data_IF_871684951468
#
_entry.id   IF_871684951468
#
_cell.length_a   1.000
_cell.length_b   1.000
_cell.length_c   1.000
_cell.angle_alpha   90.00
_cell.angle_beta   90.00
_cell.angle_gamma   90.00
#
_symmetry.space_group_name_H-M   'P 1'
#
loop_
_entity.id
_entity.type
_entity.pdbx_description
1 polymer ?
#
# COMPACT_ATOMS: atom_id res chain seq x y z
N UNK A 1 -9.84 1.76 9.21
CA UNK A 1 -9.30 0.45 9.31
C UNK A 1 -8.27 0.60 10.68
N UNK A 2 -7.58 -0.17 11.26
CA UNK A 2 -7.29 -0.70 12.24
C UNK A 2 -6.10 0.70 12.96
N UNK A 3 -6.13 1.55 11.41
CA UNK A 3 -4.63 2.49 12.16
C UNK A 3 -5.11 3.78 12.54
N UNK A 4 -6.96 3.54 12.49
CA UNK A 4 -7.45 5.08 13.05
C UNK A 4 -7.69 5.01 14.72
N UNK A 5 -8.01 3.69 15.37
CA UNK A 5 -7.65 3.14 16.42
C UNK A 5 -6.95 3.24 17.10
N UNK A 6 -6.00 2.87 16.65
CA UNK A 6 -4.25 3.11 17.09
C UNK A 6 -4.22 4.31 17.49
N UNK A 7 -4.68 5.71 16.62
CA UNK A 7 -4.43 6.97 16.68
C UNK A 7 -5.50 8.19 17.82
N UNK A 8 -6.05 6.84 18.44
CA UNK A 8 -7.10 7.18 19.31
C UNK A 8 -6.70 6.93 20.41
N UNK A 9 -5.88 6.04 20.31
CA UNK A 9 -5.39 5.00 21.77
C UNK A 9 -6.86 3.66 21.86
N UNK A 10 -7.35 3.25 21.30
CA UNK A 10 -8.55 2.50 21.32
C UNK A 10 -8.01 1.03 20.89
N UNK A 11 -8.98 -0.30 21.59
CA UNK A 11 -8.18 -1.45 21.40
C UNK A 11 -9.17 -1.87 20.34
N UNK A 12 -8.38 -3.05 19.45
CA UNK A 12 -9.16 -3.58 18.28
C UNK A 12 -9.62 -4.75 18.93
N UNK A 13 -10.96 -4.73 19.05
CA UNK A 13 -11.64 -5.81 19.78
C UNK A 13 -11.59 -7.34 18.61
N UNK A 14 -12.45 -6.66 17.15
CA UNK A 14 -12.56 -7.58 16.14
C UNK A 14 -12.97 -6.65 14.93
N UNK A 15 -12.88 -8.09 13.97
CA UNK A 15 -13.36 -7.08 12.55
C UNK A 15 -14.82 -7.74 12.79
N UNK A 16 -15.68 -6.89 12.06
CA UNK A 16 -16.87 -6.75 11.72
C UNK A 16 -17.30 -8.48 10.77
N UNK A 17 -18.23 -9.19 10.51
CA UNK A 17 -17.95 -9.91 9.65
C UNK A 17 -19.33 -9.77 8.41
N UNK A 18 -19.24 -10.66 7.64
CA UNK A 18 -20.81 -10.17 6.19
C UNK A 18 -21.82 -10.50 7.23
N UNK A 19 -23.01 -9.75 7.25
CA UNK A 19 -23.69 -9.84 7.68
C UNK A 19 -24.17 -9.10 8.72
N UNK A 20 -23.16 -8.90 9.39
CA UNK A 20 -23.98 -8.11 11.07
C UNK A 20 -23.76 -7.12 10.88
N UNK A 21 -24.77 -6.88 11.89
CA UNK A 21 -24.79 -5.42 12.47
C UNK A 21 -24.30 -4.96 14.06
N UNK A 22 -23.60 -3.98 14.03
CA UNK A 22 -23.65 -3.29 15.37
C UNK A 22 -23.84 -2.51 15.93
N UNK A 23 -25.00 -2.66 17.40
CA UNK A 23 -25.79 -1.44 18.01
C UNK A 23 -25.29 -1.03 18.63
N UNK A 24 -25.28 0.29 19.16
CA UNK A 24 -24.54 0.96 20.25
C UNK A 24 -25.05 1.30 21.01
N UNK A 25 -25.55 1.11 22.38
CA UNK A 25 -26.63 2.51 23.07
C UNK A 25 -25.60 2.35 24.10
N UNK A 26 -26.26 3.31 25.22
CA UNK A 26 -25.99 3.69 26.74
C UNK A 26 -25.76 2.23 27.85
N UNK A 27 -26.01 1.38 27.09
CA UNK A 27 -25.80 -0.17 28.05
C UNK A 27 -24.77 -0.82 27.13
N UNK A 28 -23.93 -0.50 26.84
CA UNK A 28 -22.95 -0.78 25.73
C UNK A 28 -23.19 -1.48 24.50
N UNK A 29 -22.41 -2.44 23.64
CA UNK A 29 -22.93 -2.81 22.02
C UNK A 29 -22.90 -4.23 22.70
N UNK A 30 -24.31 -4.56 21.69
CA UNK A 30 -24.36 -5.82 20.79
C UNK A 30 -23.81 -5.76 19.07
N UNK A 31 -23.86 -7.36 19.03
CA UNK A 31 -23.90 -7.38 17.44
C UNK A 31 -24.94 -8.46 16.76
N UNK A 32 -25.31 -8.09 16.18
CA UNK A 32 -26.93 -8.53 15.53
C UNK A 32 -26.46 -8.82 13.90
N UNK A 33 -27.13 -9.89 13.20
CA UNK A 33 -27.36 -10.45 12.17
C UNK A 33 -28.33 -10.11 11.17
N UNK A 34 -28.77 -9.30 9.86
CA UNK A 34 -30.00 -9.17 8.96
C UNK A 34 -29.42 -10.71 8.13
N UNK A 35 -28.41 -11.42 7.82
CA UNK A 35 -28.76 -12.34 6.95
C UNK A 35 -27.02 -13.43 7.82
N UNK A 36 -27.70 -14.79 7.62
CA UNK A 36 -26.49 -15.88 7.62
C UNK A 36 -25.88 -16.18 6.45
N UNK A 37 -26.55 -16.26 4.81
CA UNK A 37 -25.95 -16.04 3.84
C UNK A 37 -25.28 -14.96 3.46
N UNK A 38 -24.00 -15.40 3.58
CA UNK A 38 -22.73 -14.55 3.84
C UNK A 38 -21.49 -15.32 2.78
N UNK A 39 -20.89 -14.58 2.20
CA UNK A 39 -19.31 -14.95 1.72
C UNK A 39 -18.54 -14.22 2.19
N UNK A 40 -17.11 -14.03 2.79
CA UNK A 40 -16.04 -13.31 3.21
C UNK A 40 -15.29 -13.22 2.04
N UNK A 41 -15.77 -12.25 1.43
CA UNK A 41 -15.17 -11.34 -0.29
C UNK A 41 -14.52 -10.41 0.39
N UNK A 42 -13.18 -10.07 0.85
CA UNK A 42 -12.76 -8.84 1.14
C UNK A 42 -11.68 -8.38 -0.22
N UNK A 43 -12.17 -7.37 -0.49
CA UNK A 43 -11.47 -6.92 -1.41
C UNK A 43 -9.93 -6.59 -1.48
N UNK A 44 -9.44 -7.37 -2.38
CA UNK A 44 -8.29 -7.40 -2.61
C UNK A 44 -7.25 -6.38 -3.07
N UNK A 45 -7.91 -5.22 -3.45
CA UNK A 45 -6.91 -3.59 -3.66
C UNK A 45 -7.01 -2.90 -2.14
N UNK A 46 -7.59 -3.30 -1.10
CA UNK A 46 -7.48 -3.06 0.37
C UNK A 46 -5.82 -3.24 0.12
N UNK A 47 -5.27 -4.60 0.31
CA UNK A 47 -4.15 -5.11 0.79
C UNK A 47 -3.09 -4.99 -0.32
N UNK A 48 -3.55 -4.53 -1.82
CA UNK A 48 -3.04 -4.32 -2.72
C UNK A 48 -2.12 -2.37 -2.67
N UNK A 49 -2.80 -1.51 -2.68
CA UNK A 49 -2.87 -0.47 -2.28
C UNK A 49 -3.93 0.63 -1.40
N UNK A 50 -5.29 0.40 -1.37
CA UNK A 50 -5.82 1.47 -1.12
C UNK A 50 -6.03 1.64 0.92
N UNK A 51 -5.45 -0.02 1.69
CA UNK A 51 -5.28 0.64 3.13
C UNK A 51 -3.98 1.17 3.37
N UNK A 52 -3.77 1.66 4.78
CA UNK A 52 -2.61 1.92 4.91
C UNK A 52 -1.57 0.86 5.11
N UNK A 53 -0.24 0.46 5.67
CA UNK A 53 0.50 -0.52 5.54
C UNK A 53 0.43 -0.62 7.04
N UNK A 54 0.33 0.10 7.45
CA UNK A 54 0.51 0.39 9.38
C UNK A 54 -1.33 -0.37 10.16
N UNK A 55 -2.40 -0.16 8.77
CA UNK A 55 -3.25 -1.71 9.06
C UNK A 55 -3.27 -2.85 8.99
N UNK A 56 -4.13 -3.30 10.23
CA UNK A 56 -4.57 -4.83 10.09
C UNK A 56 -5.65 -5.21 9.20
N UNK A 57 -6.11 -6.16 8.25
CA UNK A 57 -7.47 -6.68 7.85
C UNK A 57 -7.71 -7.52 8.15
N UNK A 58 -8.67 -8.24 9.00
CA UNK A 58 -8.76 -9.88 9.07
C UNK A 58 -7.65 -10.10 10.23
N UNK A 59 -6.95 -9.35 10.59
CA UNK A 59 -5.46 -10.05 11.16
C UNK A 59 -4.79 -9.99 10.74
N UNK A 60 -4.18 -10.18 9.33
CA UNK A 60 -3.21 -9.68 8.58
C UNK A 60 -2.76 -8.03 8.26
N UNK A 61 -1.96 -7.75 9.03
CA UNK A 61 -1.20 -6.74 8.15
C UNK A 61 -0.68 -6.27 7.09
N UNK A 62 -1.30 -5.24 6.70
CA UNK A 62 -0.92 -5.01 5.44
C UNK A 62 0.44 -4.52 4.67
N UNK A 63 1.50 -4.26 5.19
CA UNK A 63 3.00 -3.91 4.83
C UNK A 63 3.12 -5.16 4.98
N UNK A 64 3.13 -6.59 5.96
CA UNK A 64 3.78 -7.71 5.81
C UNK A 64 3.25 -8.39 4.22
N UNK A 65 1.70 -8.37 4.46
CA UNK A 65 0.76 -8.57 2.86
C UNK A 65 1.68 -7.86 1.53
N UNK A 66 1.95 -7.21 1.75
CA UNK A 66 2.61 -6.20 0.22
C UNK A 66 3.88 -7.02 0.48
N UNK A 67 4.92 -6.79 1.73
CA UNK A 67 5.64 -7.75 1.32
C UNK A 67 6.05 -8.87 0.94
N UNK A 68 5.21 -9.27 1.35
CA UNK A 68 4.93 -11.35 0.76
C UNK A 68 4.60 -11.42 -0.55
N UNK A 69 3.68 -10.35 -1.38
CA UNK A 69 3.70 -9.93 -2.61
C UNK A 69 4.45 -9.97 -3.25
N UNK A 70 5.66 -8.83 -2.97
CA UNK A 70 6.65 -8.78 -3.87
C UNK A 70 7.73 -9.97 -3.81
N UNK A 71 7.73 -10.87 -2.38
CA UNK A 71 8.91 -11.70 -2.33
C UNK A 71 8.42 -12.42 -3.43
N UNK A 72 7.10 -13.20 -3.92
CA UNK A 72 6.28 -14.08 -4.46
C UNK A 72 7.04 -13.32 -5.85
N UNK A 73 6.59 -12.07 -6.29
CA UNK A 73 6.70 -11.52 -7.65
C UNK A 73 8.59 -11.68 -7.73
N UNK A 74 9.12 -11.83 -7.34
CA UNK A 74 10.69 -12.18 -7.15
C UNK A 74 11.24 -13.38 -8.01
N UNK A 75 10.16 -14.15 -7.36
CA UNK A 75 10.31 -15.76 -7.28
C UNK A 75 9.68 -16.20 -9.00
N UNK A 76 8.43 -15.54 -9.49
CA UNK A 76 7.93 -15.31 -10.65
C UNK A 76 8.05 -14.75 -12.09
N UNK A 77 9.19 -13.56 -11.11
CA UNK A 77 9.64 -12.84 -12.65
C UNK A 77 11.20 -12.67 -12.11
N UNK A 78 12.07 -13.11 -12.00
CA UNK A 78 13.13 -12.84 -11.32
C UNK A 78 14.02 -11.96 -12.19
N UNK A 79 14.77 -11.10 -11.87
CA UNK A 79 15.60 -9.85 -13.45
C UNK A 79 16.90 -10.28 -13.07
N UNK A 80 17.67 -9.66 -13.37
CA UNK A 80 18.80 -9.30 -13.13
C UNK A 80 19.22 -8.06 -13.67
N UNK A 81 19.15 -6.91 -12.21
CA UNK A 81 19.25 -5.24 -11.89
C UNK A 81 20.49 -5.04 -10.76
N UNK A 82 20.58 -4.09 -10.62
CA UNK A 82 21.59 -3.74 -9.56
C UNK A 82 20.93 -3.07 -8.58
N UNK A 83 19.97 -2.78 -8.24
CA UNK A 83 19.06 -2.73 -7.51
C UNK A 83 17.65 -2.73 -7.62
N UNK A 84 16.68 -2.72 -6.53
CA UNK A 84 15.20 -2.60 -6.56
C UNK A 84 14.87 -0.86 -5.89
N UNK A 85 14.24 -0.26 -6.63
CA UNK A 85 13.62 1.22 -6.45
C UNK A 85 11.58 0.81 -5.92
N UNK A 86 11.33 1.13 -4.93
CA UNK A 86 10.09 1.52 -5.10
C UNK A 86 9.75 2.91 -5.29
N UNK A 87 8.31 2.31 -6.20
CA UNK A 87 7.66 4.12 -6.22
C UNK A 87 7.03 4.13 -5.06
N UNK A 88 7.30 5.58 -4.40
CA UNK A 88 7.08 6.64 -3.46
C UNK A 88 5.77 5.93 -2.48
N UNK A 89 5.50 5.88 -1.26
CA UNK A 89 4.15 5.69 -0.31
C UNK A 89 3.25 4.39 -0.97
N UNK A 90 3.29 3.99 -2.49
CA UNK A 90 2.43 3.00 -2.93
C UNK A 90 2.97 1.36 -2.93
N UNK A 91 4.47 1.39 -3.16
CA UNK A 91 5.11 0.34 -3.41
C UNK A 91 6.34 -0.26 -2.68
N UNK A 92 6.20 1.02 -1.58
CA UNK A 92 7.95 0.20 -0.84
C UNK A 92 8.07 -0.54 -0.54
N UNK A 93 6.59 -1.12 0.43
CA UNK A 93 6.60 -2.64 1.04
C UNK A 93 6.78 -3.87 0.23
N UNK A 94 6.62 -3.81 -1.23
CA UNK A 94 6.43 -5.14 -2.49
C UNK A 94 7.96 -4.75 -2.66
N UNK A 95 7.96 -3.32 -2.71
CA UNK A 95 9.81 -3.26 -3.47
C UNK A 95 10.72 -4.15 -2.25
N UNK A 96 11.00 -4.06 -1.16
CA UNK A 96 11.31 -4.21 -0.11
C UNK A 96 11.52 -5.60 0.21
N UNK A 97 10.10 -6.42 0.22
CA UNK A 97 10.01 -7.39 -0.20
C UNK A 97 10.53 -8.33 -1.07
N UNK A 98 10.42 -7.86 -2.75
CA UNK A 98 11.37 -8.03 -3.84
C UNK A 98 12.83 -8.19 -3.90
N UNK A 99 13.24 -7.09 -3.59
CA UNK A 99 14.81 -7.00 -3.00
C UNK A 99 15.50 -7.72 -2.14
N UNK A 100 14.61 -7.93 -1.46
CA UNK A 100 15.50 -9.08 -0.26
C UNK A 100 15.28 -10.74 -0.49
N UNK A 101 13.77 -10.91 -1.58
CA UNK A 101 14.13 -12.42 -1.91
C UNK A 101 14.75 -12.46 -3.24
N UNK A 102 14.94 -11.38 -3.54
CA UNK A 102 16.26 -11.22 -4.82
C UNK A 102 17.28 -11.04 -4.52
N UNK A 103 17.66 -11.00 -3.33
CA UNK A 103 19.06 -10.15 -2.92
C UNK A 103 20.01 -8.94 -3.52
N UNK A 104 19.09 -8.36 -3.78
CA UNK A 104 19.53 -7.42 -4.02
C UNK A 104 18.99 -5.47 -2.83
N UNK A 105 20.20 -4.64 -3.35
CA UNK A 105 19.86 -3.98 -2.34
C UNK A 105 18.30 -2.68 -2.69
N UNK A 106 17.53 -2.30 -1.72
CA UNK A 106 16.64 -1.83 -1.76
C UNK A 106 16.89 0.00 -1.82
N UNK A 107 16.89 0.63 -2.27
CA UNK A 107 17.64 1.94 -2.69
C UNK A 107 16.67 3.22 -2.85
N UNK A 108 16.95 4.41 -2.18
CA UNK A 108 15.82 5.20 -2.58
C UNK A 108 16.13 6.19 -3.62
N UNK A 109 15.65 5.42 -5.06
CA UNK A 109 16.31 5.60 -6.34
C UNK A 109 14.96 6.63 -6.76
N UNK A 110 13.62 7.24 -6.43
CA UNK A 110 12.63 7.96 -6.46
C UNK A 110 11.99 8.95 -5.11
N UNK A 111 12.03 10.42 -5.30
CA UNK A 111 11.21 10.73 -4.05
C UNK A 111 10.14 11.46 -4.77
N UNK A 112 8.99 11.30 -3.74
CA UNK A 112 7.69 12.19 -4.47
C UNK A 112 7.87 13.65 -4.08
N UNK A 113 7.77 14.55 -4.80
CA UNK A 113 7.22 15.80 -4.22
C UNK A 113 6.25 16.39 -3.18
N UNK A 114 6.46 16.38 -2.17
CA UNK A 114 4.73 16.54 -1.05
C UNK A 114 4.23 17.65 -1.44
N UNK A 115 4.74 18.73 -2.05
CA UNK A 115 4.28 19.91 -2.52
C UNK A 115 3.32 20.13 -3.78
N UNK A 116 3.42 19.38 -4.68
CA UNK A 116 2.60 19.25 -6.06
C UNK A 116 1.10 19.33 -5.54
N UNK A 117 0.50 20.65 -6.34
CA UNK A 117 -0.72 21.17 -6.28
C UNK A 117 -1.24 19.91 -7.54
N UNK A 118 -2.75 20.30 -7.37
CA UNK A 118 -3.51 19.71 -8.40
C UNK A 118 -3.17 20.17 -9.93
N UNK A 119 -3.10 18.82 -10.72
CA UNK A 119 -2.25 19.47 -11.97
C UNK A 119 -3.51 19.48 -13.46
N UNK A 120 -4.06 20.38 -13.62
CA UNK A 120 -5.01 21.05 -14.74
C UNK A 120 -4.80 19.95 -15.96
N UNK A 121 -5.97 20.17 -16.64
CA UNK A 121 -5.44 18.74 -18.06
C UNK A 121 -4.44 19.58 -19.03
N UNK A 122 -3.59 19.84 -19.27
CA UNK A 122 -2.52 19.85 -20.08
C UNK A 122 -2.11 19.59 -21.67
N UNK A 123 -2.61 20.85 -22.32
CA UNK A 123 -3.20 20.21 -23.95
C UNK A 123 -1.81 20.07 -24.48
N UNK A 124 -0.78 20.03 -24.10
CA UNK A 124 0.86 19.42 -25.16
C UNK A 124 1.15 18.44 -24.26
N UNK A 125 1.39 17.39 -24.94
CA UNK A 125 2.39 16.12 -24.71
C UNK A 125 3.43 16.60 -23.62
N UNK A 126 4.35 17.88 -23.92
CA UNK A 126 5.94 18.47 -22.70
C UNK A 126 5.16 18.61 -21.84
N UNK A 127 4.24 19.35 -21.72
CA UNK A 127 3.63 20.34 -20.09
C UNK A 127 3.11 19.17 -19.47
N UNK A 128 2.15 17.52 -20.26
CA UNK A 128 1.68 16.63 -19.57
C UNK A 128 3.32 15.89 -18.67
N UNK A 129 4.30 15.85 -19.88
CA UNK A 129 5.42 14.95 -19.34
C UNK A 129 6.19 16.37 -18.09
N UNK A 130 6.12 17.44 -18.26
CA UNK A 130 6.77 18.17 -16.90
C UNK A 130 6.07 17.79 -15.67
N UNK A 131 4.32 17.61 -15.95
CA UNK A 131 3.38 17.64 -15.06
C UNK A 131 4.02 16.46 -14.37
N UNK A 132 4.26 15.06 -14.92
CA UNK A 132 4.67 14.05 -14.37
C UNK A 132 6.20 14.05 -13.32
N UNK A 133 6.98 14.81 -14.17
CA UNK A 133 8.43 15.31 -13.53
C UNK A 133 8.15 16.01 -11.94
N UNK A 134 7.26 17.03 -12.08
CA UNK A 134 6.82 17.96 -10.83
C UNK A 134 6.26 16.54 -9.70
N UNK A 135 5.57 15.73 -10.08
CA UNK A 135 5.22 14.65 -9.00
C UNK A 135 6.19 13.62 -8.45
N UNK A 136 6.95 13.41 -9.33
CA UNK A 136 8.23 12.35 -9.10
C UNK A 136 9.45 12.69 -9.47
N UNK A 137 10.59 13.13 -8.68
CA UNK A 137 11.95 12.41 -9.09
C UNK A 137 12.72 11.65 -9.14
N UNK A 138 13.78 11.55 -10.26
CA UNK A 138 14.70 10.69 -10.01
C UNK A 138 15.93 10.86 -9.31
N UNK A 139 16.20 10.16 -7.93
CA UNK A 139 17.78 10.31 -8.06
C UNK A 139 18.63 9.76 -8.82
N UNK A 140 19.46 10.83 -9.21
CA UNK A 140 20.25 10.70 -10.31
C UNK A 140 21.35 10.26 -10.30
N UNK A 141 22.03 10.55 -8.77
CA UNK A 141 23.54 10.16 -8.41
C UNK A 141 22.88 8.50 -7.91
N UNK A 142 21.78 8.06 -7.70
CA UNK A 142 21.64 6.83 -6.93
C UNK A 142 21.20 5.61 -8.35
N UNK A 143 20.71 6.64 -9.35
CA UNK A 143 20.54 5.38 -10.64
C UNK A 143 20.70 5.74 -11.94
N UNK A 144 22.67 6.75 -12.12
CA UNK A 144 22.49 7.09 -13.48
C UNK A 144 23.52 5.42 -13.70
N UNK A 145 23.61 4.79 -14.63
CA UNK A 145 24.29 3.80 -14.71
C UNK A 145 24.15 2.56 -14.41
N UNK A 146 23.03 2.51 -13.54
CA UNK A 146 22.79 1.52 -12.61
C UNK A 146 21.41 0.55 -13.58
N UNK A 147 21.38 -0.53 -13.58
CA UNK A 147 20.20 -1.45 -13.98
C UNK A 147 18.93 -1.47 -13.12
N UNK A 148 17.79 -0.84 -13.23
CA UNK A 148 16.94 -0.59 -11.95
C UNK A 148 15.52 -1.11 -12.36
#
# INVERSE_FOLDING_TARGET
ETCALDTVGAELVRDIRPGEIVVVDDDGYRIDRYTDQTQLAICSMEFIYFARPDSNIYGVNVHSARKRMGARLAQESPVEADMVIGVPNSSLSAASGYAEAAGLPNEMGLIKNQYVARTFIQPTQELREQGVRMKLSAVRGVVKGKRV
#
